data_IF_732226995634
#
_entry.id   IF_732226995634
#
_cell.length_a   1.000
_cell.length_b   1.000
_cell.length_c   1.000
_cell.angle_alpha   90.00
_cell.angle_beta   90.00
_cell.angle_gamma   90.00
#
_symmetry.space_group_name_H-M   'P 1'
#
loop_
_entity.id
_entity.type
_entity.pdbx_description
1 polymer ?
#
# COMPACT_ATOMS: atom_id res chain seq x y z
N UNK A 1 -33.13 35.53 -16.88
CA UNK A 1 -32.05 36.27 -17.02
C UNK A 1 -31.63 35.87 -18.26
N UNK A 2 -31.83 37.19 -19.22
CA UNK A 2 -31.23 37.32 -20.37
C UNK A 2 -29.70 37.48 -20.48
N UNK A 3 -29.07 36.50 -21.20
CA UNK A 3 -27.46 36.70 -20.98
C UNK A 3 -27.49 37.70 -22.67
N UNK A 4 -26.68 38.83 -22.48
CA UNK A 4 -26.86 39.68 -23.90
C UNK A 4 -25.67 38.90 -24.71
N UNK A 5 -25.67 39.25 -26.64
CA UNK A 5 -24.83 39.18 -27.07
C UNK A 5 -23.39 39.30 -26.97
N UNK A 6 -22.52 37.99 -27.39
CA UNK A 6 -21.10 38.58 -27.30
C UNK A 6 -20.74 38.26 -28.53
N UNK A 7 -20.68 40.12 -28.59
CA UNK A 7 -19.46 40.47 -29.66
C UNK A 7 -18.49 39.79 -30.36
N UNK A 8 -18.02 39.93 -31.17
CA UNK A 8 -17.30 39.47 -31.79
C UNK A 8 -15.59 39.64 -30.82
N UNK A 9 -15.45 38.53 -30.40
CA UNK A 9 -14.08 38.53 -29.39
C UNK A 9 -13.24 36.99 -30.01
N UNK A 10 -12.21 37.66 -29.62
CA UNK A 10 -11.00 36.23 -29.96
C UNK A 10 -11.37 35.38 -29.43
N UNK A 11 -11.09 33.93 -30.46
CA UNK A 11 -11.74 32.46 -30.20
C UNK A 11 -10.90 32.43 -28.51
N UNK A 12 -11.48 31.99 -27.91
CA UNK A 12 -10.62 31.34 -26.25
C UNK A 12 -9.96 30.07 -26.58
N UNK A 13 -8.70 30.15 -26.65
CA UNK A 13 -7.77 29.04 -26.76
C UNK A 13 -6.81 29.26 -27.39
N UNK A 14 -5.90 30.60 -27.19
CA UNK A 14 -4.43 30.76 -27.22
C UNK A 14 -3.00 31.20 -26.04
N UNK A 15 -4.71 31.73 -25.30
CA UNK A 15 -3.10 32.93 -24.25
C UNK A 15 -3.70 32.04 -22.83
N UNK A 16 -3.72 30.85 -22.64
CA UNK A 16 -3.87 30.23 -21.03
C UNK A 16 -4.90 30.84 -20.47
N UNK A 17 -5.90 31.29 -20.65
CA UNK A 17 -7.34 31.74 -20.38
C UNK A 17 -8.29 30.97 -19.75
N UNK A 18 -8.19 29.61 -20.19
CA UNK A 18 -8.83 28.62 -20.16
C UNK A 18 -9.18 27.94 -19.11
N UNK A 19 -9.92 28.78 -18.10
CA UNK A 19 -10.45 28.54 -16.70
C UNK A 19 -11.06 27.37 -16.76
N UNK A 20 -11.47 27.07 -17.25
CA UNK A 20 -12.54 25.85 -17.52
C UNK A 20 -11.71 24.74 -17.45
N UNK A 21 -10.86 24.92 -18.62
CA UNK A 21 -9.49 23.56 -19.13
C UNK A 21 -8.64 23.37 -17.19
N UNK A 22 -8.65 24.35 -16.60
CA UNK A 22 -7.48 24.92 -15.61
C UNK A 22 -7.96 24.20 -14.18
N UNK A 23 -9.67 24.34 -14.43
CA UNK A 23 -10.31 23.48 -13.28
C UNK A 23 -10.34 22.34 -13.09
N UNK A 24 -10.76 21.52 -14.70
CA UNK A 24 -10.62 20.38 -14.51
C UNK A 24 -9.46 19.35 -14.24
N UNK A 25 -8.34 20.34 -14.90
CA UNK A 25 -6.92 19.88 -15.13
C UNK A 25 -6.15 19.61 -13.33
N UNK A 26 -5.98 20.85 -12.71
CA UNK A 26 -5.67 20.83 -11.22
C UNK A 26 -6.63 20.23 -10.47
N UNK A 27 -7.93 19.91 -10.96
CA UNK A 27 -8.93 19.38 -10.14
C UNK A 27 -8.02 17.95 -9.77
N UNK A 28 -8.22 17.34 -11.19
CA UNK A 28 -7.63 15.27 -11.68
C UNK A 28 -5.82 15.89 -10.86
N UNK A 29 -5.09 16.69 -11.47
CA UNK A 29 -3.99 16.49 -10.58
C UNK A 29 -4.16 16.70 -8.88
N UNK A 30 -4.78 17.46 -8.27
CA UNK A 30 -4.35 17.19 -6.36
C UNK A 30 -5.35 15.89 -6.31
N UNK A 31 -6.16 15.45 -7.20
CA UNK A 31 -6.63 13.66 -6.63
C UNK A 31 -5.54 12.90 -6.75
N UNK A 32 -4.58 13.17 -7.81
CA UNK A 32 -3.75 12.13 -7.78
C UNK A 32 -2.54 12.68 -6.93
N UNK A 33 -2.32 13.82 -6.61
CA UNK A 33 -1.50 14.23 -5.13
C UNK A 33 -2.24 13.64 -3.59
N UNK A 34 -3.08 13.31 -3.88
CA UNK A 34 -4.07 13.24 -2.43
C UNK A 34 -3.66 11.89 -2.76
N UNK A 35 -4.00 11.11 -3.75
CA UNK A 35 -4.02 9.52 -3.31
C UNK A 35 -2.42 9.07 -3.16
N UNK A 36 -1.69 9.88 -3.84
CA UNK A 36 -0.21 9.41 -3.57
C UNK A 36 0.44 9.43 -2.18
N UNK A 37 -0.46 10.80 -1.87
CA UNK A 37 0.15 10.75 -0.46
C UNK A 37 -0.89 9.55 1.13
N UNK A 38 -2.16 9.15 0.69
CA UNK A 38 -2.62 8.16 1.19
C UNK A 38 -1.74 7.12 1.14
N UNK A 39 -1.57 6.98 -0.25
CA UNK A 39 -1.00 5.55 -0.32
C UNK A 39 0.46 5.19 0.17
N UNK A 40 1.44 6.68 0.46
CA UNK A 40 2.79 6.70 1.54
C UNK A 40 2.38 6.63 2.67
N UNK A 41 1.29 7.05 3.19
CA UNK A 41 0.82 6.65 4.56
C UNK A 41 0.60 5.15 5.05
N UNK A 42 -0.28 4.31 3.96
CA UNK A 42 -0.59 2.94 3.91
C UNK A 42 1.13 2.32 3.85
N UNK A 43 1.39 2.55 2.86
CA UNK A 43 3.18 1.41 2.80
C UNK A 43 4.20 2.07 4.37
N UNK A 44 4.16 3.14 4.82
CA UNK A 44 4.44 3.36 6.22
C UNK A 44 4.01 2.59 7.24
N UNK A 45 2.54 2.61 7.18
CA UNK A 45 1.63 1.43 8.16
C UNK A 45 1.96 -0.18 7.80
N UNK A 46 2.18 -0.28 6.92
CA UNK A 46 2.50 -1.83 6.61
C UNK A 46 3.93 -1.93 6.87
N UNK A 47 4.73 -1.30 6.50
CA UNK A 47 6.07 -1.47 7.01
C UNK A 47 6.13 -1.75 8.51
N UNK A 48 5.69 -0.55 8.96
CA UNK A 48 5.83 -1.27 10.65
C UNK A 48 4.43 -2.45 10.85
N UNK A 49 3.32 -3.03 10.41
CA UNK A 49 3.25 -4.13 10.80
C UNK A 49 3.89 -5.30 10.54
N UNK A 50 4.45 -5.15 9.16
CA UNK A 50 5.74 -6.17 9.08
C UNK A 50 7.03 -5.99 9.71
N UNK A 51 7.39 -4.85 10.20
CA UNK A 51 8.03 -5.35 11.40
C UNK A 51 7.88 -5.62 12.70
N UNK A 52 7.10 -5.77 13.01
CA UNK A 52 5.75 -6.06 14.15
C UNK A 52 5.88 -7.78 13.87
N UNK A 53 5.21 -8.06 12.97
CA UNK A 53 5.33 -9.03 12.74
C UNK A 53 6.14 -10.24 12.17
N UNK A 54 7.52 -9.45 11.80
CA UNK A 54 8.89 -10.18 12.27
C UNK A 54 9.48 -10.21 13.26
N UNK A 55 9.06 -9.40 14.42
CA UNK A 55 9.61 -9.38 15.57
C UNK A 55 9.08 -10.68 16.61
N UNK A 56 7.61 -11.11 16.06
CA UNK A 56 7.34 -12.17 16.63
C UNK A 56 7.25 -13.40 15.83
N UNK A 57 7.82 -13.48 14.42
CA UNK A 57 7.99 -14.43 14.05
C UNK A 57 9.55 -15.06 14.81
N UNK A 58 10.47 -13.90 14.77
CA UNK A 58 11.77 -14.14 15.54
C UNK A 58 11.52 -14.64 16.69
N UNK A 59 10.84 -14.49 17.74
CA UNK A 59 10.79 -14.53 19.07
C UNK A 59 10.68 -15.91 19.73
N UNK A 60 9.58 -16.63 18.75
CA UNK A 60 9.77 -18.63 19.01
C UNK A 60 10.60 -18.87 18.30
N UNK A 61 11.09 -18.17 17.40
CA UNK A 61 12.39 -19.21 16.69
C UNK A 61 13.78 -18.90 17.35
N UNK A 62 13.59 -18.93 18.38
CA UNK A 62 15.02 -18.69 19.50
C UNK A 62 15.04 -19.18 20.43
N UNK A 63 14.10 -20.25 20.79
CA UNK A 63 13.33 -21.93 21.77
C UNK A 63 13.03 -23.12 20.82
N UNK A 64 12.27 -22.73 19.86
CA UNK A 64 12.03 -23.27 18.85
C UNK A 64 13.03 -24.03 17.88
N UNK A 65 13.36 -25.72 18.00
CA UNK A 65 14.20 -26.03 16.67
C UNK A 65 13.47 -25.84 15.74
N UNK A 66 12.64 -25.39 15.65
CA UNK A 66 11.93 -25.23 13.95
C UNK A 66 11.61 -23.77 13.80
N UNK A 67 12.33 -22.99 13.10
CA UNK A 67 11.69 -21.77 13.09
C UNK A 67 10.77 -21.92 11.72
N UNK A 68 9.77 -20.98 11.87
CA UNK A 68 8.37 -21.13 10.68
C UNK A 68 9.04 -19.99 9.70
N UNK A 69 9.55 -21.06 8.70
CA UNK A 69 9.74 -20.76 7.36
C UNK A 69 8.84 -19.92 6.55
N UNK A 70 7.10 -20.21 6.89
CA UNK A 70 6.77 -19.59 5.87
C UNK A 70 6.51 -18.77 6.40
N UNK A 71 6.69 -17.97 7.99
CA UNK A 71 6.64 -16.45 8.49
C UNK A 71 7.51 -16.09 7.88
N UNK A 72 8.71 -16.92 7.89
CA UNK A 72 10.31 -15.45 7.23
C UNK A 72 9.99 -15.51 5.75
N UNK A 73 9.66 -16.15 5.47
CA UNK A 73 9.57 -16.13 3.55
C UNK A 73 8.42 -15.02 3.42
N UNK A 74 7.59 -15.04 3.92
CA UNK A 74 6.05 -13.76 3.90
C UNK A 74 6.60 -12.82 4.35
N UNK A 75 7.37 -12.34 5.59
CA UNK A 75 8.33 -11.48 5.56
C UNK A 75 9.32 -10.66 4.61
N UNK A 76 9.95 -11.67 3.46
CA UNK A 76 11.10 -11.25 2.59
C UNK A 76 10.32 -10.74 1.55
N UNK A 77 9.29 -11.42 1.46
CA UNK A 77 7.96 -11.30 -0.42
C UNK A 77 7.26 -9.90 -0.04
N UNK A 78 7.18 -9.84 1.30
CA UNK A 78 6.37 -8.66 1.80
C UNK A 78 7.31 -7.24 1.64
N UNK A 79 8.66 -7.57 2.09
CA UNK A 79 9.30 -6.50 2.18
C UNK A 79 9.83 -6.22 0.02
N UNK A 80 10.17 -7.27 -0.45
CA UNK A 80 10.08 -7.08 -1.85
C UNK A 80 8.71 -6.24 -2.71
N UNK A 81 7.95 -6.38 -2.16
CA UNK A 81 6.42 -5.89 -2.35
C UNK A 81 6.20 -4.69 -2.24
N UNK A 82 6.64 -4.45 -0.62
CA UNK A 82 6.51 -2.95 -0.57
C UNK A 82 7.67 -2.32 -1.45
N UNK A 83 8.93 -2.20 -1.54
CA UNK A 83 9.79 -1.78 -2.73
C UNK A 83 9.10 -1.61 -3.92
N UNK A 84 8.66 -2.21 -4.87
CA UNK A 84 8.01 -2.34 -5.91
C UNK A 84 6.74 -1.20 -5.79
N UNK A 85 6.29 -1.42 -4.83
CA UNK A 85 4.99 -0.58 -4.44
C UNK A 85 5.25 0.87 -4.54
N UNK A 86 6.45 1.31 -3.30
CA UNK A 86 7.38 2.23 -3.29
C UNK A 86 7.31 2.96 -4.98
N UNK A 87 8.20 2.14 -5.79
CA UNK A 87 8.48 2.57 -6.92
C UNK A 87 7.69 3.02 -8.16
N UNK A 88 6.42 1.61 -7.94
CA UNK A 88 5.25 2.11 -8.56
C UNK A 88 4.51 3.40 -8.12
N UNK A 89 4.31 4.14 -6.86
CA UNK A 89 3.63 4.96 -6.53
C UNK A 89 4.81 6.44 -7.37
N UNK A 90 5.72 6.51 -7.00
CA UNK A 90 6.99 7.12 -7.64
C UNK A 90 6.38 7.52 -9.33
N UNK A 91 6.50 6.22 -9.91
CA UNK A 91 6.64 6.58 -11.12
C UNK A 91 5.19 6.30 -11.59
N UNK A 92 4.34 6.95 -10.93
CA UNK A 92 2.86 6.61 -11.28
C UNK A 92 2.35 5.65 -12.28
N UNK A 93 2.95 4.45 -11.82
CA UNK A 93 2.60 3.22 -13.04
C UNK A 93 1.76 1.83 -11.92
N UNK A 94 0.24 2.43 -12.91
CA UNK A 94 -0.78 1.72 -12.19
C UNK A 94 -0.55 0.13 -12.52
N UNK A 95 0.10 -0.60 -12.85
CA UNK A 95 0.64 -2.14 -13.26
C UNK A 95 1.47 -2.38 -11.84
N UNK A 96 2.40 -1.66 -11.62
CA UNK A 96 3.26 -2.25 -10.14
C UNK A 96 2.34 -1.99 -9.15
N UNK A 97 1.34 -0.71 -8.98
CA UNK A 97 0.75 -0.76 -7.86
C UNK A 97 -0.63 -1.98 -7.75
N UNK A 98 -1.12 -2.42 -8.99
CA UNK A 98 -2.11 -3.48 -8.64
C UNK A 98 -1.29 -4.82 -8.63
N UNK A 99 0.63 -4.94 -8.52
CA UNK A 99 1.00 -6.19 -8.57
C UNK A 99 1.18 -6.28 -6.85
N UNK A 100 1.59 -5.35 -6.37
CA UNK A 100 1.78 -4.81 -5.09
C UNK A 100 0.42 -5.02 -4.31
N UNK A 101 -0.89 -4.39 -4.70
CA UNK A 101 -1.65 -4.75 -3.74
C UNK A 101 -2.02 -6.25 -3.95
N UNK A 102 -2.33 -6.78 -5.09
CA UNK A 102 -2.40 -8.42 -4.85
C UNK A 102 -1.18 -9.12 -4.24
N UNK A 103 -0.23 -8.89 -4.56
CA UNK A 103 0.67 -10.00 -3.43
C UNK A 103 1.05 -9.56 -2.42
N UNK A 104 1.06 -8.11 -1.85
CA UNK A 104 0.86 -7.68 -0.62
C UNK A 104 -0.32 -8.23 0.95
N UNK A 105 -1.49 -8.52 -0.19
CA UNK A 105 -2.82 -9.14 0.61
C UNK A 105 -2.63 -10.46 0.86
N UNK A 106 -1.90 -11.53 -0.27
CA UNK A 106 -1.67 -12.52 -0.11
C UNK A 106 -0.85 -12.98 0.56
N UNK A 107 0.55 -12.26 0.50
CA UNK A 107 1.37 -12.57 1.81
C UNK A 107 1.16 -11.98 3.14
N UNK A 108 0.97 -11.36 3.33
CA UNK A 108 -0.28 -10.28 4.83
C UNK A 108 -1.00 -11.34 5.53
N UNK A 109 -1.99 -12.24 4.41
CA UNK A 109 -2.72 -13.18 5.21
C UNK A 109 -1.95 -14.45 5.19
N UNK A 110 -0.94 -14.94 4.47
CA UNK A 110 -0.05 -15.86 4.94
C UNK A 110 0.60 -16.02 6.19
N UNK A 111 1.38 -14.61 6.53
CA UNK A 111 1.64 -14.15 7.68
C UNK A 111 1.02 -14.59 9.02
N UNK A 112 -0.50 -13.23 8.88
CA UNK A 112 -1.15 -13.64 9.78
C UNK A 112 -1.04 -15.20 9.85
N UNK A 113 -1.49 -15.75 9.13
CA UNK A 113 -2.29 -17.61 9.25
C UNK A 113 -1.18 -18.28 10.01
N UNK A 114 0.59 -18.21 9.50
CA UNK A 114 1.78 -18.38 10.01
C UNK A 114 1.45 -18.11 11.59
N UNK A 115 1.25 -16.78 12.09
CA UNK A 115 1.63 -16.47 13.61
C UNK A 115 0.51 -16.66 14.60
N UNK A 116 -0.73 -16.92 13.68
CA UNK A 116 -1.51 -17.21 14.56
C UNK A 116 -1.66 -18.97 14.60
N UNK A 117 -0.97 -19.68 13.92
CA UNK A 117 -0.64 -21.06 13.68
C UNK A 117 0.57 -21.33 14.57
N UNK A 118 1.38 -20.68 15.08
CA UNK A 118 2.53 -20.92 15.90
C UNK A 118 1.65 -20.62 17.22
N UNK A 119 1.42 -19.49 17.59
CA UNK A 119 0.48 -18.99 18.89
C UNK A 119 -0.41 -20.37 19.28
N UNK A 120 -1.43 -20.78 18.38
CA UNK A 120 -2.06 -22.09 19.18
C UNK A 120 -1.33 -23.10 19.43
N UNK A 121 0.04 -23.52 18.61
CA UNK A 121 0.58 -24.65 18.81
C UNK A 121 1.66 -24.60 20.49
N UNK A 122 1.98 -23.42 20.48
CA UNK A 122 2.38 -22.67 21.55
C UNK A 122 1.68 -22.96 22.90
N UNK A 123 0.43 -22.47 22.76
CA UNK A 123 -0.51 -22.36 23.90
C UNK A 123 -1.16 -23.99 23.82
N UNK A 124 -0.85 -24.81 22.76
CA UNK A 124 -1.28 -26.47 23.75
C UNK A 124 -0.37 -27.08 24.03
N UNK A 125 1.22 -26.47 23.70
CA UNK A 125 2.45 -26.96 24.57
C UNK A 125 2.21 -26.74 25.92
N UNK A 126 2.26 -25.41 26.01
CA UNK A 126 2.08 -25.05 27.48
C UNK A 126 0.98 -26.06 28.41
N UNK A 127 -0.48 -26.05 27.91
CA UNK A 127 -1.42 -26.45 28.88
C UNK A 127 -1.58 -28.14 28.78
N UNK A 128 -0.09 -29.03 28.04
CA UNK A 128 -0.32 -29.92 27.99
C UNK A 128 1.24 -30.65 29.24
N UNK A 129 1.55 -29.01 29.43
CA UNK A 129 3.03 -29.40 29.98
C UNK A 129 2.25 -29.19 31.64
N UNK A 130 1.40 -28.49 32.33
CA UNK A 130 0.98 -28.12 33.16
C UNK A 130 -0.52 -29.39 33.78
#
# INVERSE_FOLDING_TARGET
MQHRKLTSGRPSGTDGSDYSYRMVVDSRYQLVAKGKKYLSLHFITEAVLLLIGATLAYLPGIEADAPNTVAYSSVIVSVVSLIIGNIGRRRSRSGLLRFYAVVSSIVMLLLIASLATQHLLLKVIFEVRN
#
